data_IF_459700609039
#
_entry.id   IF_459700609039
#
_cell.length_a   1.000
_cell.length_b   1.000
_cell.length_c   1.000
_cell.angle_alpha   90.00
_cell.angle_beta   90.00
_cell.angle_gamma   90.00
#
_symmetry.space_group_name_H-M   'P 1'
#
loop_
_entity.id
_entity.type
_entity.pdbx_description
1 polymer ?
#
# COMPACT_ATOMS: atom_id res chain seq x y z
N UNK A 1 -18.00 2.69 19.97
CA UNK A 1 -17.69 4.43 19.35
C UNK A 1 -18.71 4.11 18.44
N UNK A 2 -19.87 5.48 17.84
CA UNK A 2 -20.15 5.79 16.90
C UNK A 2 -19.47 5.80 15.86
N UNK A 3 -19.16 5.07 14.94
CA UNK A 3 -18.47 5.37 13.34
C UNK A 3 -19.35 5.87 12.60
N UNK A 4 -20.46 5.89 12.53
CA UNK A 4 -21.09 6.28 11.36
C UNK A 4 -23.00 5.86 11.64
N UNK A 5 -23.67 5.72 10.30
CA UNK A 5 -25.03 5.50 10.68
C UNK A 5 -25.18 4.93 9.13
N UNK A 6 -26.48 3.95 9.37
CA UNK A 6 -26.89 3.44 8.51
C UNK A 6 -28.38 4.17 7.39
N UNK A 7 -28.25 5.04 6.32
CA UNK A 7 -29.13 5.22 5.72
C UNK A 7 -29.66 3.69 4.44
N UNK A 8 -30.97 4.25 4.52
CA UNK A 8 -31.83 2.95 3.28
C UNK A 8 -32.13 3.41 2.22
N UNK A 9 -31.54 2.58 1.03
CA UNK A 9 -31.43 2.47 -0.27
C UNK A 9 -32.94 2.61 -0.96
N UNK A 10 -33.33 3.38 -2.42
CA UNK A 10 -34.33 2.82 -3.05
C UNK A 10 -34.50 1.55 -3.09
N UNK A 11 -32.99 0.77 -3.32
CA UNK A 11 -32.25 -1.04 -3.65
C UNK A 11 -33.50 -1.54 -2.35
N UNK A 12 -33.52 -0.61 -1.70
CA UNK A 12 -33.84 -1.73 -0.08
C UNK A 12 -32.59 -2.54 1.02
N UNK A 13 -31.44 -1.73 0.70
CA UNK A 13 -30.12 -2.07 1.20
C UNK A 13 -29.83 -0.60 2.03
N UNK A 14 -29.70 -0.76 3.10
CA UNK A 14 -28.69 -0.05 4.46
C UNK A 14 -27.55 0.07 3.45
N UNK A 15 -27.03 2.06 3.19
CA UNK A 15 -25.84 2.13 2.76
C UNK A 15 -24.70 2.53 4.53
N UNK A 16 -23.64 2.62 4.43
CA UNK A 16 -23.28 3.06 5.54
C UNK A 16 -22.69 4.15 5.57
N UNK A 17 -22.91 5.03 6.17
CA UNK A 17 -22.18 6.98 5.82
C UNK A 17 -21.19 7.06 6.78
N UNK A 18 -19.82 6.72 7.15
CA UNK A 18 -18.95 7.39 8.37
C UNK A 18 -19.02 8.66 8.43
N UNK A 19 -18.88 8.71 9.69
CA UNK A 19 -18.47 10.00 10.37
C UNK A 19 -17.68 10.47 10.41
N UNK A 20 -17.24 12.07 10.27
CA UNK A 20 -16.24 12.57 10.18
C UNK A 20 -15.07 12.05 10.93
N UNK A 21 -13.50 12.16 10.73
CA UNK A 21 -12.50 11.65 11.51
C UNK A 21 -12.00 13.56 12.19
N UNK A 22 -11.16 13.58 13.59
CA UNK A 22 -11.17 12.41 14.19
C UNK A 22 -12.74 11.22 15.15
N UNK A 23 -12.30 10.22 15.43
CA UNK A 23 -13.44 9.16 16.14
C UNK A 23 -13.89 10.09 17.16
N UNK A 24 -15.38 10.04 17.60
CA UNK A 24 -16.19 10.64 18.43
C UNK A 24 -16.85 9.85 19.32
N UNK A 25 -16.34 9.18 20.70
CA UNK A 25 -15.54 9.62 21.74
C UNK A 25 -13.55 9.22 20.72
N UNK A 26 -12.95 10.23 21.47
CA UNK A 26 -11.59 9.45 21.00
C UNK A 26 -10.76 8.09 20.96
N UNK A 27 -10.29 7.86 20.49
CA UNK A 27 -9.28 6.01 19.90
C UNK A 27 -9.30 5.81 21.19
N UNK A 28 -9.30 5.07 22.48
CA UNK A 28 -8.63 4.00 23.71
C UNK A 28 -6.35 4.22 23.38
N UNK A 29 -5.55 4.96 23.51
CA UNK A 29 -4.37 4.65 23.59
C UNK A 29 -4.22 4.40 25.16
N UNK A 30 -4.40 2.51 25.20
CA UNK A 30 -3.79 2.33 26.41
C UNK A 30 -2.36 1.44 25.97
N UNK A 31 -2.39 0.57 27.52
CA UNK A 31 -0.50 0.62 27.56
C UNK A 31 0.11 -0.23 26.38
N UNK A 32 -1.05 -1.26 26.12
CA UNK A 32 -0.62 -2.38 25.14
C UNK A 32 -0.66 -1.79 23.69
N UNK A 33 -1.32 -0.61 23.37
CA UNK A 33 -1.25 -0.22 22.45
C UNK A 33 -0.21 1.32 22.12
N UNK A 34 0.25 1.24 23.21
CA UNK A 34 1.77 2.65 22.71
C UNK A 34 2.89 1.64 23.12
N UNK A 35 3.15 0.56 23.84
CA UNK A 35 3.97 -0.25 23.24
C UNK A 35 4.00 -0.85 21.77
N UNK A 36 2.98 -1.08 21.46
CA UNK A 36 2.94 -1.92 19.95
C UNK A 36 3.00 -0.52 19.01
N UNK A 37 2.91 0.83 19.40
CA UNK A 37 3.07 1.93 18.48
C UNK A 37 4.66 2.62 18.98
N UNK A 38 5.09 2.13 19.71
CA UNK A 38 6.62 2.51 19.77
C UNK A 38 7.40 1.27 19.42
N UNK A 39 7.00 -0.17 19.50
CA UNK A 39 7.48 -0.99 18.45
C UNK A 39 7.54 -0.48 16.75
N UNK A 40 6.23 -0.43 16.97
CA UNK A 40 5.92 -0.22 15.16
C UNK A 40 7.28 1.21 14.65
N UNK A 41 6.99 2.20 15.35
CA UNK A 41 7.53 2.84 15.00
C UNK A 41 9.24 2.55 14.86
N UNK A 42 9.61 2.10 15.82
CA UNK A 42 11.10 2.01 15.86
C UNK A 42 11.54 0.55 14.81
N UNK A 43 10.61 0.17 14.47
CA UNK A 43 10.77 -1.08 13.64
C UNK A 43 10.57 -0.38 12.16
N UNK A 44 9.76 0.51 11.77
CA UNK A 44 9.97 1.48 10.74
C UNK A 44 11.16 2.48 10.47
N UNK A 45 11.97 2.62 11.79
CA UNK A 45 12.92 3.82 11.69
C UNK A 45 14.51 2.85 10.99
N UNK A 46 14.58 1.59 11.50
CA UNK A 46 15.33 1.14 11.36
C UNK A 46 14.99 0.22 9.82
N UNK A 47 13.98 0.44 9.07
CA UNK A 47 14.36 -0.29 7.64
C UNK A 47 14.24 0.75 7.05
N UNK A 48 13.79 2.18 7.42
CA UNK A 48 14.51 3.32 7.01
C UNK A 48 15.34 3.28 6.52
N UNK A 49 16.44 3.65 8.27
CA UNK A 49 18.02 3.86 8.69
C UNK A 49 18.51 2.64 7.66
N UNK A 50 18.13 1.21 7.08
CA UNK A 50 18.87 0.56 6.33
C UNK A 50 19.09 0.67 4.82
N UNK A 51 18.23 0.95 4.33
CA UNK A 51 18.24 2.29 3.40
C UNK A 51 19.46 2.46 2.27
N UNK A 52 20.39 3.66 3.76
CA UNK A 52 21.55 4.32 3.31
C UNK A 52 22.80 3.51 3.49
N UNK A 53 22.61 2.04 3.71
CA UNK A 53 23.40 1.02 4.44
C UNK A 53 23.77 -0.20 3.07
N UNK A 54 22.81 -0.22 2.27
CA UNK A 54 22.77 -0.81 1.03
C UNK A 54 23.45 -0.37 -0.37
N UNK A 55 24.57 -1.30 -0.78
CA UNK A 55 25.43 -0.85 -1.93
C UNK A 55 24.69 -0.81 -2.92
N UNK A 56 23.11 -1.00 -3.17
CA UNK A 56 22.65 -1.24 -4.65
C UNK A 56 20.60 -0.47 -4.28
N UNK A 57 20.79 0.44 -3.63
CA UNK A 57 19.86 1.05 -2.94
C UNK A 57 18.16 1.37 -3.76
N UNK A 58 18.89 1.89 -4.79
CA UNK A 58 17.73 1.72 -5.83
C UNK A 58 17.25 0.49 -6.30
N UNK A 59 17.73 -0.63 -6.60
CA UNK A 59 17.16 -1.98 -6.97
C UNK A 59 16.66 -2.84 -5.73
N UNK A 60 17.20 -2.03 -4.92
CA UNK A 60 16.48 -3.14 -3.50
C UNK A 60 15.10 -1.91 -3.24
N UNK A 61 14.77 -0.51 -3.26
CA UNK A 61 13.68 -0.08 -3.34
C UNK A 61 12.40 -0.37 -4.59
N UNK A 62 13.25 -0.24 -5.57
CA UNK A 62 12.38 -1.09 -6.60
C UNK A 62 12.00 -2.43 -6.80
N UNK A 63 12.66 -3.50 -5.90
CA UNK A 63 12.01 -4.71 -5.37
C UNK A 63 10.94 -4.81 -4.74
N UNK A 64 10.94 -3.57 -3.65
CA UNK A 64 9.95 -3.72 -2.99
C UNK A 64 8.95 -2.92 -3.15
N UNK A 65 8.94 -1.71 -4.14
CA UNK A 65 7.63 -1.32 -4.78
C UNK A 65 6.84 -2.45 -5.40
N UNK A 66 7.92 -3.04 -6.62
CA UNK A 66 6.86 -4.26 -7.23
C UNK A 66 6.17 -5.29 -6.26
N UNK A 67 7.03 -5.71 -5.28
CA UNK A 67 6.40 -6.71 -4.53
C UNK A 67 5.30 -6.27 -3.60
N UNK A 68 4.96 -4.41 -3.20
CA UNK A 68 4.35 -4.51 -3.00
C UNK A 68 2.68 -4.01 -3.92
N UNK A 69 3.37 -3.56 -5.12
CA UNK A 69 2.28 -3.53 -6.20
C UNK A 69 1.64 -4.60 -6.87
N UNK A 70 2.63 -5.78 -6.45
CA UNK A 70 2.55 -7.14 -7.00
C UNK A 70 0.98 -7.30 -5.78
N UNK A 71 1.05 -7.75 -4.44
CA UNK A 71 0.81 -8.28 -2.98
C UNK A 71 -0.44 -7.44 -3.49
N UNK A 72 -0.60 -6.01 -3.75
CA UNK A 72 -1.53 -5.06 -3.84
C UNK A 72 -2.92 -5.79 -4.56
N UNK A 73 -2.23 -6.11 -5.60
CA UNK A 73 -2.63 -6.14 -6.25
C UNK A 73 -3.66 -7.45 -7.05
N UNK A 74 -2.87 -8.55 -6.49
CA UNK A 74 -3.40 -9.57 -5.93
C UNK A 74 -4.55 -9.88 -4.68
N UNK A 75 -4.49 -8.83 -3.54
CA UNK A 75 -5.73 -8.66 -2.67
C UNK A 75 -6.93 -8.10 -3.39
N UNK A 76 -7.15 -7.66 -4.42
CA UNK A 76 -8.05 -7.71 -5.55
C UNK A 76 -8.19 -8.47 -6.62
N UNK A 77 -7.59 -9.28 -6.76
CA UNK A 77 -7.38 -10.94 -7.09
C UNK A 77 -6.46 -11.11 -8.79
N UNK A 78 -5.51 -10.16 -9.20
CA UNK A 78 -4.59 -10.62 -10.29
C UNK A 78 -3.91 -11.98 -9.44
N UNK A 79 -3.59 -12.59 -10.89
CA UNK A 79 -2.99 -13.30 -10.56
C UNK A 79 -1.41 -13.91 -11.04
N UNK A 80 -0.99 -12.47 -11.60
CA UNK A 80 -0.09 -12.11 -11.94
C UNK A 80 0.93 -12.96 -10.48
N UNK A 81 2.22 -13.25 -10.90
CA UNK A 81 3.32 -13.70 -10.51
C UNK A 81 4.71 -12.56 -10.62
N UNK A 82 5.88 -12.88 -9.36
CA UNK A 82 6.56 -12.23 -9.24
C UNK A 82 7.53 -11.92 -10.48
N UNK A 83 7.13 -13.51 -11.51
CA UNK A 83 8.38 -13.85 -12.83
C UNK A 83 7.39 -12.73 -13.73
N UNK A 84 6.14 -13.17 -13.83
CA UNK A 84 5.68 -12.22 -14.68
C UNK A 84 5.92 -10.82 -14.75
N UNK A 85 5.94 -10.31 -13.95
CA UNK A 85 6.37 -8.63 -13.38
C UNK A 85 8.04 -8.62 -14.30
N UNK A 86 8.98 -9.31 -13.38
CA UNK A 86 10.30 -9.79 -14.13
C UNK A 86 10.16 -9.89 -16.22
N UNK A 87 9.37 -10.84 -16.72
CA UNK A 87 9.13 -11.13 -17.89
C UNK A 87 8.66 -9.82 -18.50
N UNK A 88 7.59 -9.27 -18.12
CA UNK A 88 7.28 -7.85 -18.99
C UNK A 88 8.23 -7.10 -19.31
N UNK A 89 8.74 -6.58 -17.44
CA UNK A 89 9.88 -5.55 -18.04
C UNK A 89 10.62 -5.48 -18.91
N UNK A 90 11.34 -6.86 -19.38
CA UNK A 90 12.41 -7.01 -20.40
C UNK A 90 11.80 -6.93 -21.91
N UNK A 91 10.61 -7.65 -22.00
CA UNK A 91 9.84 -7.56 -23.40
C UNK A 91 9.00 -7.06 -23.77
N UNK A 92 8.21 -6.25 -22.56
CA UNK A 92 6.97 -5.22 -22.92
C UNK A 92 5.97 -6.25 -23.57
N UNK A 93 5.87 -7.71 -23.26
CA UNK A 93 5.33 -8.68 -23.93
C UNK A 93 4.84 -9.67 -22.48
N UNK A 94 3.73 -9.70 -22.72
CA UNK A 94 3.15 -10.95 -21.76
C UNK A 94 1.45 -10.98 -21.18
N UNK A 95 1.76 -11.48 -19.81
CA UNK A 95 0.80 -12.06 -19.58
C UNK A 95 -0.09 -10.09 -18.86
N UNK A 96 -1.27 -9.76 -19.62
CA UNK A 96 -1.99 -8.85 -19.25
C UNK A 96 -2.31 -8.33 -17.95
N UNK A 97 -2.44 -9.47 -16.87
CA UNK A 97 -2.62 -9.42 -15.36
C UNK A 97 -1.44 -8.77 -14.43
N UNK A 98 0.08 -8.64 -15.53
CA UNK A 98 0.90 -7.69 -15.00
C UNK A 98 0.27 -5.94 -14.48
N UNK A 99 -0.18 -5.68 -15.86
CA UNK A 99 -1.15 -4.02 -16.09
C UNK A 99 -1.18 -3.36 -15.26
N UNK A 100 -2.12 -3.99 -14.16
CA UNK A 100 -2.73 -3.58 -12.92
C UNK A 100 -1.22 -3.36 -11.73
N UNK A 101 -0.16 -4.17 -11.71
CA UNK A 101 1.11 -4.13 -10.83
C UNK A 101 1.72 -2.81 -11.07
N UNK A 102 2.07 -2.77 -12.62
CA UNK A 102 2.93 -1.84 -13.32
C UNK A 102 2.40 -0.36 -13.13
N UNK A 103 0.87 0.06 -13.42
CA UNK A 103 0.15 1.21 -12.85
C UNK A 103 0.36 1.43 -11.82
N UNK A 104 -0.07 0.53 -10.85
CA UNK A 104 0.56 0.56 -9.33
C UNK A 104 1.76 1.28 -8.77
N UNK A 105 2.56 0.68 -9.40
CA UNK A 105 4.20 1.43 -9.19
C UNK A 105 4.26 3.10 -9.59
N UNK A 106 3.73 2.88 -11.20
CA UNK A 106 3.82 4.68 -12.01
C UNK A 106 2.69 5.42 -10.85
N UNK A 107 1.77 4.61 -10.29
CA UNK A 107 1.09 5.72 -9.46
C UNK A 107 1.55 5.91 -8.19
N UNK A 108 2.29 4.90 -7.74
CA UNK A 108 3.65 5.56 -6.64
C UNK A 108 4.14 6.77 -7.08
N UNK A 109 5.18 6.20 -8.32
CA UNK A 109 6.07 7.41 -8.86
C UNK A 109 5.06 8.75 -8.86
N UNK A 110 4.17 9.05 -9.52
CA UNK A 110 3.77 9.89 -9.77
C UNK A 110 3.41 10.61 -8.33
N UNK A 111 2.54 9.85 -7.53
CA UNK A 111 2.23 10.46 -6.02
C UNK A 111 3.47 11.47 -5.52
N UNK A 112 4.41 10.09 -5.11
CA UNK A 112 5.31 10.44 -4.29
C UNK A 112 6.02 12.21 -5.42
N UNK A 113 6.54 12.04 -6.39
CA UNK A 113 6.75 13.39 -7.47
C UNK A 113 6.10 14.84 -7.06
N UNK A 114 4.57 14.01 -7.45
CA UNK A 114 3.64 15.76 -7.38
C UNK A 114 3.55 15.76 -5.73
N UNK A 115 3.66 15.15 -4.49
CA UNK A 115 3.22 15.52 -3.32
C UNK A 115 4.66 16.80 -2.62
N UNK A 116 5.72 16.82 -4.19
CA UNK A 116 6.35 18.11 -3.94
C UNK A 116 5.95 19.15 -4.15
N UNK A 117 4.57 19.12 -4.73
CA UNK A 117 3.84 20.24 -5.78
C UNK A 117 2.79 20.42 -4.85
N UNK A 118 1.96 19.61 -4.21
CA UNK A 118 0.31 19.49 -4.11
C UNK A 118 0.69 18.48 -2.68
N UNK A 119 -0.25 19.13 -1.60
CA UNK A 119 -0.85 18.32 -0.45
C UNK A 119 -1.62 17.47 -0.92
N UNK A 120 -1.33 16.19 0.42
CA UNK A 120 -1.92 14.91 -0.18
C UNK A 120 -4.24 15.68 0.04
N UNK A 121 -4.17 15.27 -1.21
CA UNK A 121 -5.01 15.84 -1.82
C UNK A 121 -6.10 15.23 -2.49
N UNK A 122 -7.47 15.44 -2.60
CA UNK A 122 -8.30 14.49 -4.03
C UNK A 122 -8.21 15.19 -4.79
N UNK A 123 -7.35 15.72 -5.53
CA UNK A 123 -6.62 16.30 -6.89
C UNK A 123 -5.85 15.24 -7.40
N UNK A 124 -5.10 15.28 -5.87
CA UNK A 124 -3.89 13.95 -6.47
C UNK A 124 -4.31 12.60 -6.48
N UNK A 125 -5.27 12.39 -5.52
CA UNK A 125 -5.93 10.84 -5.38
C UNK A 125 -6.94 11.00 -6.80
N UNK A 126 -7.29 11.54 -7.23
CA UNK A 126 -7.64 11.51 -8.73
C UNK A 126 -6.84 11.44 -9.41
N UNK A 127 -5.90 12.04 -9.77
CA UNK A 127 -4.82 12.02 -10.77
C UNK A 127 -4.18 10.39 -10.64
N UNK A 128 -3.93 10.11 -9.54
CA UNK A 128 -3.21 8.62 -9.65
C UNK A 128 -4.16 7.41 -9.71
N UNK A 129 -5.71 7.52 -9.55
CA UNK A 129 -6.62 6.42 -9.93
C UNK A 129 -6.50 6.66 -11.35
N UNK A 130 -6.23 7.83 -11.89
CA UNK A 130 -6.34 7.48 -13.22
C UNK A 130 -5.32 6.71 -13.91
N UNK A 131 -4.08 6.98 -13.57
CA UNK A 131 -2.50 6.45 -13.70
C UNK A 131 -3.07 5.11 -13.96
N UNK A 132 -3.91 4.29 -12.20
CA UNK A 132 -3.51 3.02 -11.96
C UNK A 132 -4.88 2.00 -12.93
N UNK A 133 -5.83 2.75 -13.21
CA UNK A 133 -6.83 2.18 -14.37
C UNK A 133 -6.49 2.27 -16.14
N UNK A 134 -5.43 2.88 -15.99
CA UNK A 134 -5.38 3.18 -17.76
C UNK A 134 -4.88 1.57 -18.28
N UNK A 135 -5.66 1.08 -18.96
CA UNK A 135 -4.80 0.10 -20.15
C UNK A 135 -5.67 -1.41 -19.11
N UNK A 136 -5.96 -1.59 -17.92
CA UNK A 136 -6.47 -2.13 -16.91
C UNK A 136 -7.58 -2.60 -17.12
N UNK A 137 -8.39 -3.86 -16.44
CA UNK A 137 -9.93 -4.06 -16.53
C UNK A 137 -10.83 -2.94 -16.19
N UNK A 138 -10.05 -2.66 -15.05
CA UNK A 138 -10.89 -0.97 -14.59
C UNK A 138 -10.92 0.03 -15.69
N UNK A 139 -10.52 0.28 -16.63
CA UNK A 139 -10.56 1.36 -17.77
C UNK A 139 -11.80 2.05 -18.15
N UNK A 140 -12.89 1.37 -18.12
CA UNK A 140 -14.60 1.69 -18.54
C UNK A 140 -14.97 1.97 -17.08
N UNK A 141 -14.47 1.86 -16.12
CA UNK A 141 -14.95 2.43 -14.71
C UNK A 141 -14.35 3.85 -14.45
N UNK A 142 -14.53 4.92 -15.52
CA UNK A 142 -14.30 6.24 -15.35
C UNK A 142 -12.69 6.53 -14.35
N UNK A 143 -11.97 6.67 -14.92
CA UNK A 143 -11.19 6.60 -14.28
C UNK A 143 -10.37 7.98 -14.05
N UNK A 144 -10.07 8.58 -12.64
CA UNK A 144 -10.04 9.62 -12.19
C UNK A 144 -11.51 10.72 -11.22
N UNK A 145 -12.69 9.58 -12.15
CA UNK A 145 -13.81 10.38 -11.62
C UNK A 145 -14.18 9.65 -10.42
N UNK A 146 -15.19 10.14 -8.90
CA UNK A 146 -15.85 9.76 -8.36
C UNK A 146 -16.96 9.19 -8.76
N UNK A 147 -17.74 8.05 -8.09
CA UNK A 147 -18.93 7.37 -8.32
C UNK A 147 -20.12 8.30 -8.62
N UNK A 148 -20.92 8.34 -9.68
CA UNK A 148 -22.11 8.52 -9.27
C UNK A 148 -23.09 7.75 -9.10
N UNK A 149 -22.98 6.13 -8.86
CA UNK A 149 -23.75 5.08 -9.20
C UNK A 149 -23.60 4.05 -7.65
N UNK A 150 -24.56 3.96 -7.16
CA UNK A 150 -23.90 2.69 -5.80
C UNK A 150 -23.21 1.84 -5.98
N UNK A 151 -22.40 1.19 -5.30
CA UNK A 151 -21.91 0.68 -5.50
C UNK A 151 -21.69 -0.59 -4.62
N UNK A 152 -21.66 -2.29 -4.27
CA UNK A 152 -22.15 -3.22 -3.74
C UNK A 152 -20.31 -4.00 -3.22
N UNK A 153 -19.54 -4.00 -2.03
CA UNK A 153 -18.64 -4.89 -1.78
C UNK A 153 -18.64 -5.48 -1.08
N UNK A 154 -18.03 -7.08 -2.10
CA UNK A 154 -18.55 -8.44 -1.22
C UNK A 154 -19.19 -9.02 -1.67
N UNK A 155 -19.76 -10.30 -1.70
CA UNK A 155 -21.00 -10.76 -1.27
C UNK A 155 -22.18 -10.53 -0.58
N UNK A 156 -22.97 -11.57 -0.45
CA UNK A 156 -24.35 -10.74 0.19
C UNK A 156 -24.27 -11.86 1.86
N UNK A 157 -23.75 -11.05 3.04
CA UNK A 157 -24.75 -9.51 2.98
C UNK A 157 -23.75 -9.16 2.58
N UNK A 158 -23.05 -8.01 1.63
CA UNK A 158 -22.16 -6.74 1.45
C UNK A 158 -22.14 -5.93 2.05
N UNK A 159 -21.12 -5.10 2.13
CA UNK A 159 -20.53 -3.72 2.76
C UNK A 159 -21.40 -3.25 1.85
N UNK A 160 -22.42 -1.77 1.86
CA UNK A 160 -23.05 -0.93 1.16
C UNK A 160 -22.22 0.30 1.38
N UNK A 161 -21.34 0.63 0.64
CA UNK A 161 -21.03 2.44 0.97
C UNK A 161 -22.04 3.44 0.76
N UNK A 162 -21.07 4.60 1.06
CA UNK A 162 -22.30 5.90 1.27
C UNK A 162 -22.88 5.74 0.15
N UNK A 163 -24.34 6.71 -0.58
CA UNK A 163 -24.54 6.94 -1.60
C UNK A 163 -24.06 8.03 -2.29
N UNK A 164 -24.25 8.32 -3.62
CA UNK A 164 -22.64 9.14 -4.15
C UNK A 164 -23.25 10.58 -3.90
N UNK A 165 -24.65 10.99 -3.40
CA UNK A 165 -25.11 12.27 -2.59
C UNK A 165 -24.08 12.68 -1.47
N UNK A 166 -24.11 11.78 -0.78
CA UNK A 166 -23.29 12.07 0.28
C UNK A 166 -21.81 12.13 0.24
N UNK A 167 -20.91 12.02 -1.01
CA UNK A 167 -19.86 11.41 -0.96
C UNK A 167 -19.07 13.21 -1.58
N UNK A 168 -19.51 13.89 -1.87
CA UNK A 168 -19.04 15.72 -2.06
C UNK A 168 -18.62 16.12 -0.25
N UNK A 169 -19.70 15.89 0.81
CA UNK A 169 -19.21 16.00 2.31
C UNK A 169 -17.75 15.37 2.93
N UNK A 170 -18.46 13.47 2.56
CA UNK A 170 -17.52 12.84 3.11
C UNK A 170 -16.02 13.00 2.63
N UNK A 171 -15.96 13.59 1.52
CA UNK A 171 -14.71 13.46 0.93
C UNK A 171 -14.10 14.73 1.13
N UNK A 172 -14.62 16.11 1.69
CA UNK A 172 -13.91 17.33 1.60
C UNK A 172 -13.48 17.06 3.32
N UNK A 173 -14.65 16.36 4.35
CA UNK A 173 -14.14 16.17 5.47
C UNK A 173 -12.71 15.04 5.65
N UNK A 174 -12.75 14.05 4.83
CA UNK A 174 -11.48 13.55 4.96
C UNK A 174 -10.17 14.25 4.33
N UNK A 175 -10.63 14.96 3.18
CA UNK A 175 -9.05 15.90 2.59
C UNK A 175 -8.92 17.10 3.75
N UNK A 176 -9.37 17.18 4.31
CA UNK A 176 -9.45 18.49 5.85
C UNK A 176 -8.78 17.54 6.79
N UNK A 177 -9.14 16.02 7.35
CA UNK A 177 -8.49 15.51 7.91
C UNK A 177 -6.90 15.15 7.80
N UNK A 178 -7.22 14.65 6.50
CA UNK A 178 -5.32 14.11 6.02
C UNK A 178 -4.96 15.38 6.44
N UNK A 179 -4.71 16.47 6.03
CA UNK A 179 -4.12 18.13 5.94
C UNK A 179 -3.88 18.72 7.50
N UNK A 180 -4.99 18.34 8.47
CA UNK A 180 -5.14 18.99 9.35
C UNK A 180 -3.81 18.42 10.66
N UNK A 181 -3.21 19.09 11.28
CA UNK A 181 -2.54 18.81 12.78
C UNK A 181 -3.43 18.32 13.78
N UNK A 182 -3.03 17.30 14.19
CA UNK A 182 -3.72 16.24 15.28
C UNK A 182 -3.06 15.90 15.97
N UNK A 183 -3.81 15.36 17.26
CA UNK A 183 -3.16 14.70 18.51
C UNK A 183 -2.37 13.41 18.18
N UNK A 184 -3.19 12.53 17.31
CA UNK A 184 -2.32 10.99 17.10
C UNK A 184 -1.42 11.09 16.48
N UNK A 185 -0.83 10.29 16.89
CA UNK A 185 0.36 9.87 16.31
C UNK A 185 0.85 9.34 14.80
N UNK A 186 1.35 9.41 13.98
CA UNK A 186 1.42 9.61 12.46
C UNK A 186 0.93 8.19 11.87
N UNK A 187 1.25 6.91 12.77
CA UNK A 187 0.91 6.09 12.64
C UNK A 187 -0.46 5.87 12.75
N UNK A 188 -0.67 5.90 13.90
CA UNK A 188 -2.70 5.88 13.98
C UNK A 188 -3.23 6.49 13.12
N UNK A 189 -2.96 7.93 12.86
CA UNK A 189 -3.95 8.42 12.01
C UNK A 189 -3.36 7.98 10.22
N UNK A 190 -2.67 7.14 10.27
CA UNK A 190 -2.30 6.79 9.25
C UNK A 190 -3.41 5.47 8.37
N UNK A 191 -3.68 5.13 10.11
CA UNK A 191 -4.68 3.83 10.25
C UNK A 191 -5.79 4.43 9.72
N UNK A 192 -6.28 5.36 10.67
CA UNK A 192 -7.57 6.11 10.40
C UNK A 192 -7.55 6.93 9.03
N UNK A 193 -6.79 7.03 8.25
CA UNK A 193 -6.65 7.65 7.22
C UNK A 193 -7.33 6.45 6.12
N UNK A 194 -6.97 5.36 6.09
CA UNK A 194 -6.85 4.28 5.65
C UNK A 194 -8.25 3.54 5.62
N UNK A 195 -8.94 3.60 6.68
CA UNK A 195 -10.35 2.99 7.00
C UNK A 195 -11.42 3.82 6.80
N UNK A 196 -10.90 5.68 7.09
CA UNK A 196 -11.75 6.21 6.42
C UNK A 196 -12.15 6.39 4.85
N UNK A 197 -10.98 6.29 4.26
CA UNK A 197 -11.22 5.89 2.85
C UNK A 197 -11.39 4.61 2.15
N UNK A 198 -11.57 3.73 2.61
CA UNK A 198 -12.17 2.54 2.24
C UNK A 198 -13.54 2.12 2.92
N UNK A 199 -14.30 2.67 3.90
CA UNK A 199 -15.43 2.99 4.01
C UNK A 199 -16.31 4.08 3.27
N UNK A 200 -15.29 5.04 3.03
CA UNK A 200 -16.33 6.25 1.85
C UNK A 200 -15.96 5.24 0.58
N UNK A 201 -15.30 4.86 0.03
CA UNK A 201 -15.16 3.75 -1.14
C UNK A 201 -15.65 4.55 -2.66
N UNK A 202 -15.03 5.83 -2.81
CA UNK A 202 -15.12 6.94 -3.76
C UNK A 202 -15.47 6.80 -5.28
N UNK A 203 -14.69 5.31 -5.49
CA UNK A 203 -14.48 5.00 -7.13
C UNK A 203 -15.50 3.79 -7.42
N UNK A 204 -15.74 3.56 -8.73
CA UNK A 204 -16.04 2.32 -9.16
C UNK A 204 -15.52 1.45 -9.07
N UNK A 205 -14.09 1.45 -9.17
CA UNK A 205 -13.07 0.27 -9.11
C UNK A 205 -11.66 0.70 -8.49
N UNK A 206 -10.81 0.31 -8.18
CA UNK A 206 -9.75 0.46 -7.58
C UNK A 206 -9.57 1.25 -6.60
N UNK A 207 -10.10 1.32 -5.59
CA UNK A 207 -10.62 1.87 -3.96
C UNK A 207 -9.32 1.14 -3.57
N UNK A 208 -9.34 -0.09 -3.29
CA UNK A 208 -8.62 -0.86 -2.08
C UNK A 208 -6.81 -0.63 -2.53
N UNK A 209 -6.72 -0.76 -4.11
CA UNK A 209 -5.40 0.08 -4.54
C UNK A 209 -4.70 1.11 -4.09
N UNK A 210 -5.55 2.10 -3.96
CA UNK A 210 -5.60 3.66 -3.93
C UNK A 210 -5.09 3.83 -2.48
N UNK A 211 -6.53 3.04 -1.19
CA UNK A 211 -6.34 2.93 0.32
C UNK A 211 -5.18 2.70 -0.08
N UNK A 212 -4.29 1.60 -0.31
CA UNK A 212 -3.37 1.27 -0.10
C UNK A 212 -1.84 2.05 -0.42
N UNK A 213 -1.75 2.18 -1.59
CA UNK A 213 -1.14 3.42 -1.87
C UNK A 213 -1.20 4.88 -0.81
N UNK A 214 -2.08 5.03 -0.67
CA UNK A 214 -1.92 6.45 0.60
C UNK A 214 -1.50 6.39 2.05
N UNK A 215 -1.08 4.93 2.08
CA UNK A 215 -1.00 4.61 3.36
C UNK A 215 0.79 5.16 3.05
N UNK A 216 1.09 4.43 1.85
CA UNK A 216 3.11 4.72 1.48
C UNK A 216 2.89 6.12 1.23
N UNK A 217 2.00 6.62 0.78
CA UNK A 217 2.25 8.13 0.24
C UNK A 217 1.96 9.25 1.59
N UNK A 218 1.05 9.01 2.40
CA UNK A 218 1.12 9.63 3.74
C UNK A 218 2.58 9.47 4.71
N UNK A 219 2.53 8.69 4.61
CA UNK A 219 4.19 7.98 5.39
C UNK A 219 5.47 8.76 4.83
N UNK A 220 5.68 8.97 3.55
CA UNK A 220 6.29 9.47 2.76
C UNK A 220 6.14 11.07 2.97
N UNK A 221 4.95 11.78 2.82
CA UNK A 221 4.53 13.20 2.94
C UNK A 221 4.76 13.91 4.63
N UNK A 222 4.69 12.99 5.45
CA UNK A 222 5.33 13.09 6.67
C UNK A 222 6.24 13.09 7.12
N UNK A 223 7.33 12.44 6.28
CA UNK A 223 8.73 11.97 6.62
C UNK A 223 8.60 11.31 7.69
N UNK A 224 8.01 10.10 7.82
CA UNK A 224 8.27 9.16 8.73
C UNK A 224 9.23 7.47 7.82
N UNK A 225 9.23 7.83 6.50
CA UNK A 225 9.92 6.39 6.29
C UNK A 225 10.59 8.00 4.72
N UNK A 226 11.53 7.93 4.33
CA UNK A 226 12.11 8.60 3.10
C UNK A 226 11.65 7.68 1.54
N UNK A 227 11.98 6.72 1.50
CA UNK A 227 11.97 5.92 0.74
C UNK A 227 10.54 4.42 0.97
N UNK A 228 9.99 4.16 -0.03
CA UNK A 228 8.85 2.89 -0.16
C UNK A 228 9.05 1.57 0.26
N UNK A 229 9.74 1.43 1.40
CA UNK A 229 9.93 0.04 1.65
C UNK A 229 9.46 -0.64 2.47
N UNK A 230 8.27 0.00 3.11
CA UNK A 230 6.69 -0.71 3.67
C UNK A 230 6.09 -1.39 2.95
N UNK A 231 6.19 -2.54 2.69
CA UNK A 231 5.43 -3.48 1.82
C UNK A 231 4.21 -4.30 2.53
N UNK A 232 2.68 -3.16 3.58
CA UNK A 232 2.02 -3.37 4.07
C UNK A 232 1.03 -4.47 3.36
N UNK A 233 0.84 -4.58 2.47
CA UNK A 233 0.28 -5.69 1.43
C UNK A 233 0.51 -6.91 1.56
N UNK A 234 1.76 -7.11 2.07
CA UNK A 234 1.44 -8.42 2.36
C UNK A 234 1.18 -9.27 3.58
N UNK A 235 0.97 -8.20 4.93
CA UNK A 235 0.49 -8.77 6.25
C UNK A 235 -1.10 -7.99 5.73
N UNK A 236 -1.52 -7.71 4.48
CA UNK A 236 -3.15 -7.57 4.54
C UNK A 236 -3.79 -8.85 3.74
N UNK A 237 -2.51 -9.36 2.50
CA UNK A 237 -3.17 -10.50 2.34
C UNK A 237 -2.74 -11.95 2.67
N UNK A 238 -1.88 -11.83 3.91
CA UNK A 238 -1.66 -13.02 4.69
C UNK A 238 -2.47 -13.40 5.39
N UNK A 239 -3.43 -11.98 6.22
CA UNK A 239 -4.45 -12.03 6.99
C UNK A 239 -5.40 -11.60 6.35
N UNK A 240 -5.75 -12.08 5.01
CA UNK A 240 -7.04 -11.45 4.58
C UNK A 240 -8.46 -11.32 4.81
N UNK A 241 -8.67 -11.84 5.37
CA UNK A 241 -10.37 -12.12 6.33
C UNK A 241 -9.96 -11.30 7.19
N UNK A 242 -8.95 -11.16 8.33
CA UNK A 242 -8.81 -10.01 9.43
C UNK A 242 -8.78 -8.98 8.86
N UNK A 243 -8.20 -8.83 8.15
CA UNK A 243 -8.11 -7.30 7.07
C UNK A 243 -9.64 -6.84 6.96
N UNK A 244 -10.02 -7.70 6.30
CA UNK A 244 -11.64 -7.06 5.74
C UNK A 244 -12.63 -6.95 7.11
N UNK A 245 -12.43 -8.12 7.84
CA UNK A 245 -13.84 -8.28 9.71
C UNK A 245 -13.06 -7.02 10.39
N UNK A 246 -12.02 -6.54 10.23
CA UNK A 246 -11.52 -5.44 11.09
C UNK A 246 -12.07 -4.01 10.72
N UNK A 247 -11.76 -3.97 8.99
CA UNK A 247 -12.63 -2.42 8.55
C UNK A 247 -13.90 -2.84 9.06
N UNK A 248 -14.53 -3.72 8.93
CA UNK A 248 -16.40 -4.01 8.63
C UNK A 248 -16.45 -4.23 10.38
N UNK A 249 -15.99 -4.28 10.98
CA UNK A 249 -16.24 -3.87 12.62
C UNK A 249 -15.88 -2.64 13.36
N UNK A 250 -14.99 -1.69 12.51
CA UNK A 250 -15.57 -0.28 12.73
C UNK A 250 -16.51 0.19 12.19
N UNK A 251 -16.81 -0.12 10.77
CA UNK A 251 -18.29 0.55 10.51
C UNK A 251 -19.26 0.18 11.46
N UNK A 252 -19.43 -1.52 11.70
CA UNK A 252 -19.93 -2.14 12.34
C UNK A 252 -20.48 -1.72 14.03
N UNK A 253 -19.50 -1.87 14.51
CA UNK A 253 -19.23 -1.48 15.91
C UNK A 253 -18.38 -0.61 16.65
N UNK A 254 -17.52 0.56 15.69
CA UNK A 254 -16.76 0.88 16.23
C UNK A 254 -15.28 1.03 16.65
N UNK A 255 -15.10 -0.41 16.34
CA UNK A 255 -13.79 -1.21 16.84
C UNK A 255 -12.59 -0.65 16.28
N UNK A 256 -12.30 0.83 16.29
CA UNK A 256 -11.18 1.28 15.97
C UNK A 256 -9.55 1.11 16.81
N UNK A 257 -9.34 0.67 17.87
CA UNK A 257 -8.54 0.51 18.51
C UNK A 257 -8.19 -1.11 18.32
N UNK A 258 -9.10 -2.18 17.73
CA UNK A 258 -8.73 -3.25 17.00
C UNK A 258 -7.98 -3.38 15.99
N UNK A 259 -8.71 -2.07 15.38
CA UNK A 259 -7.90 -1.83 13.85
C UNK A 259 -6.84 -1.69 14.08
N UNK A 260 -6.42 -0.28 14.41
CA UNK A 260 -5.63 0.05 15.00
C UNK A 260 -3.79 -0.77 15.43
N UNK A 261 -4.52 -2.21 16.21
CA UNK A 261 -3.54 -2.71 16.79
C UNK A 261 -3.34 -3.47 15.60
N UNK A 262 -4.63 -4.11 14.88
CA UNK A 262 -3.67 -4.93 13.50
C UNK A 262 -3.18 -4.27 12.71
N UNK A 263 -3.14 -2.70 12.51
CA UNK A 263 -2.29 -1.94 11.17
C UNK A 263 -0.62 -2.04 12.08
N UNK A 264 -0.55 -1.54 13.21
CA UNK A 264 0.47 -1.53 13.65
C UNK A 264 1.03 -2.69 13.83
N UNK A 265 0.73 -4.18 14.17
CA UNK A 265 0.99 -5.10 14.14
C UNK A 265 1.80 -5.60 12.54
N UNK A 266 0.90 -4.95 11.50
CA UNK A 266 1.20 -4.85 10.23
C UNK A 266 2.47 -4.26 9.61
N UNK A 267 2.82 -3.29 10.07
CA UNK A 267 4.51 -2.20 10.44
C UNK A 267 5.30 -3.51 10.93
N UNK A 268 4.85 -3.64 11.77
CA UNK A 268 6.40 -4.16 12.77
C UNK A 268 6.75 -5.68 12.09
N UNK A 269 5.43 -6.58 11.86
CA UNK A 269 5.67 -7.64 11.00
C UNK A 269 6.52 -7.54 9.45
N UNK A 270 6.10 -6.40 8.98
CA UNK A 270 6.43 -5.93 7.42
C UNK A 270 7.82 -5.59 7.74
N UNK A 271 7.66 -4.95 7.97
CA UNK A 271 9.56 -3.85 8.52
C UNK A 271 10.65 -4.91 9.08
N UNK A 272 10.31 -5.69 9.85
CA UNK A 272 10.80 -6.82 10.46
C UNK A 272 11.21 -7.34 9.53
N UNK A 273 10.24 -8.01 8.15
CA UNK A 273 10.72 -9.19 7.47
C UNK A 273 11.28 -8.32 6.40
N UNK A 274 11.09 -7.07 6.39
CA UNK A 274 12.17 -6.57 5.09
C UNK A 274 13.67 -6.35 5.47
N UNK A 275 13.63 -5.84 7.08
CA UNK A 275 15.05 -5.50 6.92
C UNK A 275 15.68 -7.23 7.59
N UNK A 276 15.15 -8.40 7.93
CA UNK A 276 15.73 -9.53 7.80
C UNK A 276 16.51 -9.96 6.29
N UNK A 277 15.11 -9.51 5.66
CA UNK A 277 15.94 -10.20 3.81
C UNK A 277 17.03 -9.78 3.14
N UNK A 278 16.86 -8.30 3.57
CA UNK A 278 17.96 -7.56 3.47
C UNK A 278 19.25 -7.80 3.97
N UNK A 279 19.44 -8.40 4.99
CA UNK A 279 20.42 -8.63 5.61
C UNK A 279 21.16 -10.09 5.10
N UNK A 280 19.94 -10.98 4.75
CA UNK A 280 20.11 -12.03 4.23
C UNK A 280 20.79 -11.86 2.48
N UNK A 281 19.78 -11.34 1.85
CA UNK A 281 20.98 -10.90 0.78
C UNK A 281 22.50 -9.88 0.55
N UNK A 282 22.47 -9.25 1.42
CA UNK A 282 23.42 -8.97 1.53
C UNK A 282 24.78 -10.26 2.14
N UNK A 283 24.32 -10.51 3.19
CA UNK A 283 24.78 -11.71 3.20
C UNK A 283 25.43 -12.61 2.50
N UNK A 284 24.35 -12.99 1.35
CA UNK A 284 24.29 -14.16 0.31
C UNK A 284 25.76 -13.40 -0.62
N UNK A 285 25.23 -11.82 -0.82
CA UNK A 285 26.06 -11.45 -1.73
C UNK A 285 27.89 -11.26 -1.73
N UNK A 286 27.84 -10.76 -0.46
CA UNK A 286 29.28 -11.52 0.71
C UNK A 286 29.93 -12.30 0.66
N UNK A 287 29.44 -13.30 0.85
CA UNK A 287 29.36 -14.61 0.34
C UNK A 287 29.85 -15.58 -0.55
N UNK A 288 29.04 -15.09 -1.68
CA UNK A 288 28.94 -15.91 -2.76
C UNK A 288 30.07 -14.83 -3.65
N UNK A 289 30.35 -13.74 -3.68
CA UNK A 289 31.66 -12.70 -4.39
C UNK A 289 32.96 -12.88 -3.49
N UNK A 290 33.02 -13.59 -2.31
CA UNK A 290 34.39 -14.23 -1.66
C UNK A 290 34.40 -15.65 -2.35
N UNK A 291 34.02 -16.29 -2.76
CA UNK A 291 33.86 -17.61 -3.58
C UNK A 291 34.18 -17.72 -4.78
N UNK A 292 33.86 -16.55 -5.79
CA UNK A 292 34.23 -15.74 -6.62
C UNK A 292 35.45 -15.60 -6.80
N UNK A 293 35.89 -14.65 -5.88
CA UNK A 293 37.73 -14.20 -6.18
C UNK A 293 39.00 -15.34 -5.28
N UNK A 294 38.12 -16.21 -4.46
CA UNK A 294 38.87 -17.17 -4.61
C UNK A 294 39.20 -18.10 -5.54
N UNK A 295 38.18 -18.22 -6.51
CA UNK A 295 38.12 -18.85 -8.04
C UNK A 295 39.39 -18.48 -8.76
N UNK A 296 40.49 -19.46 -9.01
CA UNK A 296 41.64 -18.85 -9.57
C UNK A 296 42.01 -18.74 -11.16
N UNK A 297 40.88 -18.13 -11.62
CA UNK A 297 40.22 -17.92 -13.09
C UNK A 297 38.80 -17.23 -13.04
N UNK A 298 38.78 -16.27 -12.19
CA UNK A 298 37.49 -15.29 -12.48
C UNK A 298 37.49 -14.18 -13.69
N UNK A 299 36.72 -14.18 -14.60
CA UNK A 299 36.66 -13.31 -15.41
C UNK A 299 36.23 -11.80 -15.43
N UNK A 300 36.32 -10.71 -15.32
CA UNK A 300 35.68 -9.21 -15.13
C UNK A 300 34.38 -9.68 -15.51
N UNK A 301 33.88 -10.27 -17.06
CA UNK A 301 32.24 -10.49 -17.22
C UNK A 301 31.40 -11.44 -15.83
N UNK A 302 32.32 -12.43 -15.52
CA UNK A 302 31.49 -13.04 -14.65
C UNK A 302 31.54 -12.58 -13.25
N UNK A 303 32.21 -11.27 -12.68
CA UNK A 303 32.14 -10.59 -11.32
C UNK A 303 30.69 -9.63 -12.22
N UNK A 304 30.57 -9.21 -13.05
CA UNK A 304 29.72 -8.06 -13.97
C UNK A 304 28.46 -9.10 -13.90
N UNK A 305 28.27 -9.72 -14.03
CA UNK A 305 26.89 -10.96 -14.18
C UNK A 305 26.81 -11.26 -12.84
N UNK A 306 27.30 -11.32 -11.95
CA UNK A 306 27.01 -11.94 -10.61
C UNK A 306 26.56 -10.74 -9.81
N UNK A 307 27.25 -9.12 -10.47
CA UNK A 307 26.59 -7.80 -9.69
C UNK A 307 25.10 -7.82 -10.00
N UNK A 308 24.54 -8.03 -11.55
CA UNK A 308 23.74 -7.73 -12.24
C UNK A 308 22.39 -8.88 -11.62
N UNK A 309 22.73 -10.20 -11.02
CA UNK A 309 21.89 -10.85 -10.64
C UNK A 309 20.93 -10.55 -9.61
N UNK A 310 22.14 -9.68 -8.63
CA UNK A 310 21.19 -8.70 -7.44
C UNK A 310 20.52 -7.79 -7.85
N UNK A 311 20.76 -7.20 -9.08
CA UNK A 311 19.52 -6.07 -9.61
C UNK A 311 18.98 -6.84 -10.16
N UNK A 312 18.67 -7.69 -10.87
CA UNK A 312 18.20 -8.57 -12.14
C UNK A 312 18.04 -10.02 -11.68
N UNK A 313 17.29 -10.56 -11.32
CA UNK A 313 17.24 -12.18 -10.97
C UNK A 313 17.36 -12.82 -12.16
N UNK A 314 16.66 -12.30 -13.22
CA UNK A 314 16.75 -13.21 -14.41
C UNK A 314 17.32 -12.44 -15.42
N UNK A 315 18.05 -13.28 -16.20
CA UNK A 315 18.93 -13.31 -17.20
C UNK A 315 18.73 -13.90 -18.77
N UNK A 316 19.23 -13.04 -19.99
CA UNK A 316 18.74 -14.01 -21.28
C UNK A 316 19.85 -13.53 -21.58
N UNK A 317 20.41 -15.06 -22.83
CA UNK A 317 22.09 -15.24 -23.32
C UNK A 317 22.18 -13.71 -24.23
N UNK A 318 21.06 -13.09 -24.77
CA UNK A 318 21.17 -11.79 -25.22
C UNK A 318 22.03 -10.75 -24.65
N UNK A 319 21.69 -10.87 -23.28
CA UNK A 319 21.87 -9.69 -22.43
C UNK A 319 23.64 -9.95 -21.56
N UNK A 320 24.41 -11.02 -21.61
CA UNK A 320 25.22 -11.57 -21.33
C UNK A 320 26.71 -11.16 -22.45
#
# INVERSE_FOLDING_TARGET
MNSGRYVKLLTGHNAFVPNPLPPEPPVKIEKEMMELLEKANNSLLRLDSLGYALPDYENFIGAYIQKEALLSSQIEGTRATMEDVFIFNRISAGNKEVIPVFNYMEALKYGKKRLNELPMCLRLIREMHKILLEGAEGENKNPGEFRTAPVIIGGAPGYVPPPPDHLKELLFDFEKYVNEENTYHPLIKCALIHYQFEAIHPFLDGNGRIGRLLITLYLLWRNIIDEPLLYLSYYFKKYRQEYYDRLYLVSSRGNFEQWITFFLKGIIETSTSALKTAKDIIDLRERHRKLLIKGKKVSAAALLLFEDLFSTPFVSIENI
#
